data_IF_476988912425
#
_entry.id   IF_476988912425
#
_cell.length_a   1.000
_cell.length_b   1.000
_cell.length_c   1.000
_cell.angle_alpha   90.00
_cell.angle_beta   90.00
_cell.angle_gamma   90.00
#
_symmetry.space_group_name_H-M   'P 1'
#
loop_
_entity.id
_entity.type
_entity.pdbx_description
1 polymer ?
#
# COMPACT_ATOMS: atom_id res chain seq x y z
N UNK A 1 3.69 -26.39 4.50
CA UNK A 1 4.42 -25.76 5.29
C UNK A 1 5.26 -24.58 4.99
N UNK A 2 5.54 -23.95 5.62
CA UNK A 2 6.68 -23.00 4.87
C UNK A 2 7.75 -22.86 5.79
N UNK A 3 9.00 -22.55 5.05
CA UNK A 3 9.82 -22.93 5.64
C UNK A 3 10.74 -21.96 5.59
N UNK A 4 11.27 -20.98 6.42
CA UNK A 4 12.56 -19.82 6.16
C UNK A 4 13.83 -20.50 6.36
N UNK A 5 14.81 -19.99 5.55
CA UNK A 5 16.08 -20.00 5.60
C UNK A 5 17.06 -19.42 6.57
N UNK A 6 18.24 -19.60 7.03
CA UNK A 6 18.95 -19.02 7.51
C UNK A 6 20.31 -19.32 7.28
N UNK A 7 21.24 -18.66 7.04
CA UNK A 7 23.00 -19.21 6.99
C UNK A 7 23.63 -19.23 8.63
N UNK A 8 24.59 -19.61 8.64
CA UNK A 8 25.49 -19.83 9.81
C UNK A 8 26.24 -18.53 9.97
N UNK A 9 26.67 -17.93 10.43
CA UNK A 9 27.49 -16.74 10.50
C UNK A 9 28.87 -17.03 9.54
N UNK A 10 29.45 -15.99 9.05
CA UNK A 10 30.07 -15.99 8.09
C UNK A 10 30.21 -16.71 6.76
N UNK A 11 28.42 -16.97 6.34
CA UNK A 11 27.83 -17.09 5.15
C UNK A 11 26.62 -16.20 4.91
N UNK A 12 26.33 -16.08 3.28
CA UNK A 12 25.42 -15.51 2.35
C UNK A 12 24.64 -16.38 2.35
N UNK A 13 22.94 -16.06 2.11
CA UNK A 13 22.16 -16.62 1.43
C UNK A 13 21.83 -16.14 0.04
N UNK A 14 21.99 -17.46 -0.85
CA UNK A 14 21.86 -16.97 -2.29
C UNK A 14 20.90 -17.78 -2.75
N UNK A 15 19.71 -16.82 -3.04
CA UNK A 15 18.68 -17.80 -3.37
C UNK A 15 17.08 -17.04 -2.53
N UNK A 16 15.85 -17.74 -2.42
CA UNK A 16 14.74 -17.70 -1.55
C UNK A 16 15.19 -17.25 -0.13
N UNK A 17 14.31 -16.43 0.33
CA UNK A 17 14.19 -16.53 1.78
C UNK A 17 12.99 -17.46 2.56
N UNK A 18 12.47 -18.07 2.09
CA UNK A 18 11.85 -18.87 2.27
C UNK A 18 10.88 -20.30 0.99
N UNK A 19 11.10 -21.28 1.56
CA UNK A 19 9.93 -22.08 0.06
C UNK A 19 9.39 -22.96 1.09
N UNK A 20 7.88 -23.11 0.22
CA UNK A 20 6.79 -24.31 0.63
C UNK A 20 7.25 -25.48 0.01
N UNK A 21 6.44 -26.60 0.69
CA UNK A 21 7.20 -27.82 0.21
C UNK A 21 5.68 -28.59 0.20
N UNK A 22 5.40 -28.96 -1.69
CA UNK A 22 4.43 -29.43 -2.59
C UNK A 22 4.70 -30.80 -2.73
N UNK A 23 3.63 -31.28 -3.23
CA UNK A 23 4.04 -32.56 -3.97
C UNK A 23 4.94 -32.88 -4.51
N UNK A 24 5.13 -31.93 -5.24
CA UNK A 24 6.32 -31.72 -6.51
C UNK A 24 7.38 -31.23 -6.08
N UNK A 25 7.91 -30.75 -4.58
CA UNK A 25 8.63 -30.48 -3.97
C UNK A 25 8.67 -28.63 -3.71
N UNK A 26 9.99 -28.61 -3.52
CA UNK A 26 9.93 -27.58 -2.58
C UNK A 26 9.83 -25.96 -4.11
N UNK A 27 8.91 -25.21 -3.41
CA UNK A 27 9.12 -24.06 -4.56
C UNK A 27 8.53 -22.73 -3.56
N UNK A 28 9.78 -21.67 -3.72
CA UNK A 28 10.83 -21.45 -4.81
C UNK A 28 11.83 -22.80 -4.68
N UNK A 29 13.02 -23.19 -5.20
CA UNK A 29 14.11 -23.75 -4.56
C UNK A 29 14.87 -23.60 -3.90
N UNK A 30 15.16 -24.17 -2.27
CA UNK A 30 15.81 -23.73 -1.15
C UNK A 30 16.94 -23.17 -1.67
N UNK A 31 17.47 -21.90 -1.00
CA UNK A 31 18.75 -21.55 -0.66
C UNK A 31 19.86 -21.87 -0.78
N UNK A 32 20.89 -21.25 -1.61
CA UNK A 32 22.55 -21.85 -0.85
C UNK A 32 23.11 -20.55 -0.06
N UNK A 33 23.59 -21.42 0.92
CA UNK A 33 24.68 -20.79 1.95
C UNK A 33 26.24 -20.34 1.19
N UNK A 34 26.57 -19.57 0.50
CA UNK A 34 27.86 -19.46 0.33
C UNK A 34 28.86 -18.00 1.12
N UNK A 35 30.13 -18.28 1.41
CA UNK A 35 31.11 -17.53 2.43
C UNK A 35 31.67 -16.21 1.87
N UNK A 36 31.61 -16.20 0.38
CA UNK A 36 31.98 -15.22 -0.72
C UNK A 36 30.97 -14.93 -1.77
N UNK A 37 29.80 -14.01 -1.43
CA UNK A 37 29.26 -13.60 -3.10
C UNK A 37 29.65 -12.80 -3.31
N UNK A 38 29.71 -12.44 -4.72
CA UNK A 38 30.06 -11.89 -5.79
C UNK A 38 28.99 -10.62 -6.29
N UNK A 39 29.80 -9.59 -6.33
CA UNK A 39 29.17 -8.27 -6.18
C UNK A 39 28.67 -8.76 -8.21
N UNK A 40 27.55 -7.38 -8.23
CA UNK A 40 27.39 -7.69 -9.94
C UNK A 40 27.51 -6.30 -10.33
N UNK A 41 27.71 -6.66 -11.94
CA UNK A 41 28.54 -5.09 -12.25
C UNK A 41 27.43 -3.92 -12.66
N UNK A 42 27.68 -2.84 -13.18
CA UNK A 42 26.49 -1.65 -13.47
C UNK A 42 25.92 -2.62 -14.29
N UNK A 43 24.11 -2.16 -14.12
CA UNK A 43 23.47 -2.91 -15.05
C UNK A 43 23.83 -2.25 -16.41
N UNK A 44 22.84 -3.17 -17.80
CA UNK A 44 23.27 -2.64 -19.01
C UNK A 44 21.64 -2.16 -18.94
N UNK A 45 21.69 -1.11 -20.29
CA UNK A 45 20.87 0.02 -20.75
C UNK A 45 19.81 -1.23 -20.66
N UNK A 46 18.65 -0.27 -19.70
CA UNK A 46 17.12 -0.63 -20.30
C UNK A 46 16.39 0.00 -21.49
N UNK A 47 16.05 0.07 -22.49
CA UNK A 47 15.87 1.00 -23.81
C UNK A 47 14.16 1.32 -23.30
N UNK A 48 14.28 2.37 -23.19
CA UNK A 48 13.48 3.39 -22.53
C UNK A 48 12.67 3.00 -20.81
N UNK A 49 13.88 2.59 -20.12
CA UNK A 49 13.97 2.11 -18.98
C UNK A 49 15.10 3.31 -18.37
N UNK A 50 14.56 3.24 -17.19
CA UNK A 50 15.20 4.00 -15.87
C UNK A 50 15.50 3.26 -14.86
N UNK A 51 16.13 3.51 -13.78
CA UNK A 51 16.79 2.80 -12.69
C UNK A 51 16.35 3.60 -11.50
N UNK A 52 15.81 3.75 -10.42
CA UNK A 52 15.93 4.19 -9.24
C UNK A 52 17.25 4.42 -8.53
N UNK A 53 18.11 5.16 -8.08
CA UNK A 53 19.56 5.29 -7.87
C UNK A 53 20.67 6.16 -8.11
N UNK A 54 21.35 6.25 -7.98
CA UNK A 54 22.96 6.60 -8.35
C UNK A 54 23.28 5.36 -9.20
N UNK A 55 24.26 5.97 -10.31
CA UNK A 55 24.82 4.84 -11.54
C UNK A 55 25.89 4.87 -10.31
N UNK A 56 26.06 3.01 -9.87
CA UNK A 56 27.28 2.63 -9.45
C UNK A 56 28.11 1.91 -10.59
N UNK A 57 28.88 1.67 -9.81
CA UNK A 57 29.99 0.73 -11.27
C UNK A 57 29.93 -0.62 -11.05
N UNK A 58 29.65 -1.11 -9.43
CA UNK A 58 29.18 -1.80 -8.75
C UNK A 58 28.21 -2.07 -7.96
N UNK A 59 27.92 -3.36 -7.25
CA UNK A 59 26.73 -3.06 -6.72
C UNK A 59 26.77 -4.56 -6.08
N UNK A 60 26.21 -4.83 -4.75
CA UNK A 60 26.60 -5.58 -3.62
C UNK A 60 25.48 -6.72 -3.91
N UNK A 61 25.80 -7.57 -3.36
CA UNK A 61 24.67 -8.83 -3.22
C UNK A 61 23.56 -8.54 -2.53
N UNK A 62 22.53 -8.48 -3.16
CA UNK A 62 20.85 -8.33 -2.24
C UNK A 62 20.60 -7.06 -2.83
N UNK A 63 21.66 -6.27 -3.09
CA UNK A 63 21.10 -4.60 -3.67
C UNK A 63 19.93 -4.71 -4.72
N UNK A 64 19.17 -3.84 -4.60
CA UNK A 64 17.93 -3.59 -5.34
C UNK A 64 17.81 -2.36 -5.51
N UNK A 65 17.06 -2.45 -7.23
CA UNK A 65 16.76 -1.47 -8.01
C UNK A 65 15.37 -1.61 -8.63
N UNK A 66 14.68 -0.60 -8.88
CA UNK A 66 13.39 -0.72 -9.33
C UNK A 66 13.46 0.16 -10.60
N UNK A 67 13.07 -0.47 -11.56
CA UNK A 67 12.96 -0.23 -12.84
C UNK A 67 11.78 0.93 -13.31
N UNK A 68 11.68 1.77 -13.82
CA UNK A 68 10.66 2.18 -14.18
C UNK A 68 10.87 2.38 -16.05
N UNK A 69 9.42 2.68 -16.67
CA UNK A 69 9.49 2.57 -17.86
C UNK A 69 9.12 4.26 -18.29
N UNK A 70 9.99 4.98 -19.20
CA UNK A 70 9.61 6.35 -19.84
C UNK A 70 7.68 6.48 -20.65
N UNK A 71 7.08 7.10 -20.55
CA UNK A 71 5.61 8.14 -21.03
C UNK A 71 5.70 6.59 -22.40
N UNK A 72 4.78 6.27 -22.83
CA UNK A 72 4.00 5.58 -23.93
C UNK A 72 4.87 4.00 -23.76
N UNK A 73 5.58 3.46 -22.24
CA UNK A 73 5.81 2.12 -22.96
C UNK A 73 5.85 1.80 -20.72
N UNK A 74 5.11 0.51 -21.54
CA UNK A 74 4.25 -0.18 -20.41
C UNK A 74 5.79 -1.55 -19.62
N UNK A 75 5.98 -1.63 -18.42
CA UNK A 75 6.80 -2.42 -17.58
C UNK A 75 6.26 -3.77 -17.85
N UNK A 76 7.41 -5.02 -18.90
CA UNK A 76 6.57 -6.25 -19.19
C UNK A 76 8.37 -7.26 -18.39
N UNK A 77 7.73 -8.24 -17.26
CA UNK A 77 8.60 -8.42 -16.15
C UNK A 77 8.62 -8.05 -14.36
N UNK A 78 9.72 -7.80 -13.79
CA UNK A 78 9.60 -7.97 -12.31
C UNK A 78 10.11 -6.46 -12.41
N UNK A 79 9.31 -5.08 -11.67
CA UNK A 79 9.59 -4.14 -11.65
C UNK A 79 10.76 -3.97 -10.42
N UNK A 80 11.89 -4.82 -10.00
CA UNK A 80 12.38 -4.87 -9.03
C UNK A 80 13.32 -5.79 -9.45
N UNK A 81 14.69 -5.74 -9.82
CA UNK A 81 15.89 -6.31 -10.12
C UNK A 81 16.88 -6.33 -8.92
N UNK A 82 16.97 -7.65 -8.15
CA UNK A 82 18.21 -8.09 -7.21
C UNK A 82 19.18 -8.39 -8.06
N UNK A 83 20.53 -8.23 -6.95
CA UNK A 83 21.89 -8.30 -7.41
C UNK A 83 21.65 -9.83 -6.89
N UNK A 84 22.04 -11.04 -7.45
CA UNK A 84 22.25 -12.40 -7.22
C UNK A 84 24.09 -12.74 -7.08
N UNK A 85 24.41 -12.97 -6.53
CA UNK A 85 25.68 -13.10 -6.24
C UNK A 85 26.20 -13.26 -8.03
N UNK A 86 26.31 -12.21 -8.28
CA UNK A 86 27.35 -11.58 -9.51
C UNK A 86 26.62 -11.51 -10.42
N UNK A 87 25.13 -12.13 -10.78
CA UNK A 87 24.35 -11.55 -11.90
C UNK A 87 22.98 -10.99 -11.39
N UNK A 88 22.82 -10.15 -12.30
CA UNK A 88 21.15 -9.53 -11.81
C UNK A 88 20.46 -10.79 -12.29
N UNK A 89 19.06 -10.68 -11.34
CA UNK A 89 17.90 -11.50 -11.86
C UNK A 89 16.97 -10.79 -12.85
N UNK A 90 16.44 -11.47 -13.84
CA UNK A 90 15.90 -11.54 -14.99
C UNK A 90 15.51 -10.02 -15.29
N UNK A 91 16.09 -8.90 -16.45
CA UNK A 91 16.05 -7.72 -16.01
C UNK A 91 14.59 -7.60 -16.86
N UNK A 92 13.35 -6.73 -16.68
CA UNK A 92 12.22 -6.22 -17.66
C UNK A 92 11.97 -5.57 -18.51
N UNK A 93 11.70 -5.91 -19.44
CA UNK A 93 11.90 -4.78 -20.62
C UNK A 93 10.15 -3.69 -20.68
N UNK A 94 11.15 -2.85 -21.87
CA UNK A 94 9.61 -1.20 -21.60
C UNK A 94 9.35 -1.77 -23.36
N UNK A 95 8.33 -1.70 -22.72
CA UNK A 95 6.97 -2.30 -24.37
C UNK A 95 6.53 -0.84 -24.81
N UNK A 96 6.27 -0.61 -26.10
CA UNK A 96 5.19 0.39 -26.22
C UNK A 96 3.94 0.43 -26.35
N UNK A 97 3.35 1.25 -25.35
CA UNK A 97 1.80 0.61 -24.97
C UNK A 97 1.49 1.83 -26.06
N UNK A 98 0.32 1.24 -27.34
CA UNK A 98 -0.31 2.24 -27.96
C UNK A 98 -1.60 3.01 -27.71
N UNK A 99 -2.52 1.58 -26.53
CA UNK A 99 -3.14 2.21 -26.39
C UNK A 99 -3.21 3.97 -24.84
N UNK A 100 -4.24 4.32 -25.50
CA UNK A 100 -4.34 6.10 -24.27
C UNK A 100 -5.48 5.85 -24.20
N UNK A 101 -5.79 7.03 -22.84
CA UNK A 101 -6.98 6.84 -22.05
C UNK A 101 -7.49 8.27 -23.07
N UNK A 102 -8.86 8.30 -22.52
CA UNK A 102 -10.22 9.19 -22.92
C UNK A 102 -9.17 10.44 -21.47
N UNK A 103 -10.16 11.63 -21.47
CA UNK A 103 -9.82 12.58 -20.66
C UNK A 103 -9.97 12.01 -19.32
N UNK A 104 -9.86 12.38 -18.61
CA UNK A 104 -10.27 11.59 -17.15
C UNK A 104 -10.85 12.07 -16.04
N UNK A 105 -11.78 10.89 -15.93
CA UNK A 105 -13.51 11.09 -15.15
C UNK A 105 -13.37 12.14 -14.03
N UNK A 106 -14.45 12.71 -14.11
CA UNK A 106 -14.92 13.20 -12.55
C UNK A 106 -14.89 12.29 -11.77
N UNK A 107 -14.82 12.53 -10.23
CA UNK A 107 -15.00 11.96 -9.38
C UNK A 107 -15.88 12.49 -8.01
N UNK A 108 -17.12 12.10 -7.36
CA UNK A 108 -17.79 12.66 -6.32
C UNK A 108 -16.59 13.04 -5.27
N UNK A 109 -17.14 14.31 -4.94
CA UNK A 109 -16.80 15.43 -4.02
C UNK A 109 -14.92 15.81 -4.38
N UNK A 110 -14.98 15.69 -5.44
CA UNK A 110 -13.10 16.17 -5.99
C UNK A 110 -13.33 16.95 -7.59
N UNK A 111 -12.33 17.22 -7.89
CA UNK A 111 -12.16 17.45 -9.53
C UNK A 111 -10.18 17.35 -9.69
N UNK A 112 -10.57 17.14 -11.25
CA UNK A 112 -8.89 17.36 -11.68
C UNK A 112 -8.46 18.86 -11.71
N UNK A 113 -7.42 18.88 -11.45
CA UNK A 113 -6.66 20.09 -12.06
C UNK A 113 -5.83 20.62 -13.51
N UNK A 114 -5.24 19.16 -13.81
CA UNK A 114 -4.54 19.65 -14.81
C UNK A 114 -4.87 18.45 -16.18
N UNK A 115 -6.30 18.78 -16.56
CA UNK A 115 -7.23 17.56 -17.16
C UNK A 115 -7.69 17.98 -18.68
N UNK A 116 -6.63 19.15 -19.29
CA UNK A 116 -7.39 19.64 -20.60
C UNK A 116 -7.18 18.68 -21.60
N UNK A 117 -6.52 17.56 -21.72
CA UNK A 117 -6.15 16.96 -23.02
C UNK A 117 -7.00 15.90 -24.01
N UNK A 118 -7.76 15.99 -24.76
CA UNK A 118 -8.43 14.89 -25.26
C UNK A 118 -7.59 13.50 -25.26
N UNK A 119 -6.88 13.14 -24.72
CA UNK A 119 -6.28 12.34 -25.04
C UNK A 119 -4.78 12.02 -24.45
N UNK A 120 -4.79 10.98 -23.66
CA UNK A 120 -3.63 10.48 -22.60
C UNK A 120 -2.92 9.15 -23.11
N UNK A 121 -1.64 9.48 -23.00
CA UNK A 121 -0.42 8.26 -23.16
C UNK A 121 -0.28 7.19 -21.96
N UNK A 122 0.08 6.08 -21.95
CA UNK A 122 0.51 5.73 -20.91
C UNK A 122 1.48 6.29 -20.05
N UNK A 123 1.30 5.68 -19.19
CA UNK A 123 2.33 6.73 -17.69
C UNK A 123 1.82 8.31 -17.92
N UNK A 124 1.01 9.01 -18.63
CA UNK A 124 0.59 10.34 -18.26
C UNK A 124 -0.10 10.17 -17.03
N UNK A 125 -0.27 11.69 -16.12
CA UNK A 125 -0.81 11.68 -15.20
C UNK A 125 -1.47 12.93 -14.66
N UNK A 126 -2.69 13.24 -13.84
CA UNK A 126 -3.55 14.08 -13.68
C UNK A 126 -3.98 14.06 -11.92
N UNK A 127 -3.58 15.30 -11.40
CA UNK A 127 -3.96 15.64 -10.40
C UNK A 127 -5.29 15.88 -10.20
N UNK A 128 -5.42 15.52 -8.92
CA UNK A 128 -7.16 15.41 -8.35
C UNK A 128 -6.50 15.71 -7.21
N UNK A 129 -7.81 16.62 -6.72
CA UNK A 129 -8.15 17.36 -5.26
C UNK A 129 -9.53 17.07 -5.23
N UNK A 130 -9.57 16.78 -4.00
CA UNK A 130 -10.60 16.98 -2.94
C UNK A 130 -11.47 18.06 -2.53
N UNK A 131 -12.73 18.34 -2.42
CA UNK A 131 -13.48 19.57 -1.66
C UNK A 131 -13.25 19.62 -0.27
N UNK A 132 -13.50 20.95 0.29
CA UNK A 132 -13.48 21.20 1.54
C UNK A 132 -14.36 20.02 2.46
N UNK A 133 -13.23 19.48 3.15
CA UNK A 133 -13.41 18.35 4.57
C UNK A 133 -13.73 16.65 3.99
N UNK A 134 -12.96 16.64 2.43
CA UNK A 134 -12.44 15.59 2.09
C UNK A 134 -10.84 15.33 1.88
N UNK A 135 -10.89 13.99 1.86
CA UNK A 135 -9.46 13.67 1.65
C UNK A 135 -9.47 12.33 0.50
N UNK A 136 -8.35 12.29 0.09
CA UNK A 136 -8.08 11.45 -1.27
C UNK A 136 -7.08 10.01 -0.93
N UNK A 137 -7.96 9.22 -1.36
CA UNK A 137 -7.83 7.87 -1.24
C UNK A 137 -6.91 7.46 -2.33
N UNK A 138 -5.94 6.18 -2.61
CA UNK A 138 -5.76 5.56 -3.53
C UNK A 138 -4.74 6.78 -4.56
N UNK A 139 -4.30 5.88 -5.98
CA UNK A 139 -3.86 6.83 -6.54
C UNK A 139 -3.65 8.33 -7.38
N UNK A 140 -2.60 9.45 -6.18
CA UNK A 140 -2.83 10.58 -7.02
C UNK A 140 -1.55 11.06 -7.11
N UNK A 141 -0.64 11.43 -8.04
CA UNK A 141 -1.97 12.21 -9.34
C UNK A 141 -2.24 10.92 -9.91
N UNK A 142 -3.47 10.75 -10.22
CA UNK A 142 -3.74 9.43 -11.34
C UNK A 142 -3.43 9.64 -12.16
N UNK A 143 -2.80 8.43 -13.00
CA UNK A 143 -2.29 7.73 -14.12
C UNK A 143 -2.98 6.52 -15.27
N UNK A 144 -2.93 7.14 -16.13
CA UNK A 144 -3.29 6.54 -16.90
C UNK A 144 -2.19 4.99 -17.65
N UNK A 145 -3.08 4.14 -17.33
CA UNK A 145 -1.95 2.59 -17.30
C UNK A 145 -3.04 1.48 -18.55
N UNK A 146 -2.24 1.47 -19.63
CA UNK A 146 -2.89 0.35 -20.26
C UNK A 146 -4.12 1.02 -20.73
N UNK A 147 -4.24 2.32 -21.23
CA UNK A 147 -5.62 2.93 -21.81
C UNK A 147 -7.29 3.09 -20.74
N UNK A 148 -6.59 2.90 -19.11
CA UNK A 148 -7.23 2.96 -18.01
C UNK A 148 -6.99 4.21 -17.07
N UNK A 149 -7.41 4.36 -16.25
CA UNK A 149 -7.57 5.75 -15.39
C UNK A 149 -6.80 4.74 -13.92
N UNK A 150 -6.09 4.90 -13.37
CA UNK A 150 -5.78 4.74 -11.96
C UNK A 150 -5.99 5.87 -11.13
N UNK A 151 -7.21 6.02 -10.83
CA UNK A 151 -8.20 6.73 -10.23
C UNK A 151 -8.36 7.49 -8.43
N UNK A 152 -8.26 8.40 -7.58
CA UNK A 152 -8.14 8.22 -6.66
C UNK A 152 -9.83 8.34 -6.21
N UNK A 153 -10.12 8.19 -4.46
CA UNK A 153 -11.39 8.68 -4.36
C UNK A 153 -11.08 9.65 -3.30
N UNK A 154 -12.31 10.67 -3.41
CA UNK A 154 -12.67 11.65 -2.16
C UNK A 154 -13.70 11.19 -1.23
N UNK A 155 -12.96 10.70 0.20
CA UNK A 155 -13.71 10.64 1.46
C UNK A 155 -13.56 11.33 2.39
N UNK A 156 -14.90 11.49 3.38
CA UNK A 156 -14.89 12.23 4.38
C UNK A 156 -13.70 12.19 5.43
N UNK A 157 -12.87 13.16 5.19
CA UNK A 157 -11.72 13.24 6.32
C UNK A 157 -12.19 13.11 7.35
N UNK A 158 -12.46 12.31 7.84
CA UNK A 158 -13.32 12.25 9.03
C UNK A 158 -11.50 12.02 10.38
N UNK A 159 -10.98 12.51 10.73
CA UNK A 159 -10.14 12.89 11.47
C UNK A 159 -10.26 13.24 12.48
N UNK A 160 -11.66 13.52 13.07
CA UNK A 160 -11.76 13.27 14.38
C UNK A 160 -13.65 13.00 14.33
N UNK A 161 -13.84 12.12 15.42
CA UNK A 161 -15.19 12.14 15.54
C UNK A 161 -15.59 13.10 16.57
N UNK A 162 -17.18 13.03 16.37
CA UNK A 162 -18.34 13.57 16.76
C UNK A 162 -18.43 13.38 18.20
N UNK A 163 -19.44 13.60 19.28
CA UNK A 163 -20.34 12.96 19.74
C UNK A 163 -21.70 12.74 19.52
N UNK A 164 -22.29 11.67 19.19
CA UNK A 164 -23.91 11.29 18.48
C UNK A 164 -24.41 11.71 19.67
N UNK A 165 -25.14 12.59 19.18
CA UNK A 165 -26.50 12.68 19.95
C UNK A 165 -27.33 11.34 20.70
N UNK A 166 -27.14 10.53 20.34
CA UNK A 166 -28.27 9.26 20.92
C UNK A 166 -27.18 8.56 21.70
N UNK A 167 -26.33 9.11 22.37
CA UNK A 167 -25.30 7.99 23.26
C UNK A 167 -24.79 9.23 24.26
N UNK A 168 -24.87 8.85 25.73
CA UNK A 168 -24.38 9.53 26.73
C UNK A 168 -23.39 9.41 27.79
N UNK A 169 -22.13 10.52 26.40
CA UNK A 169 -20.87 10.55 26.96
C UNK A 169 -20.75 11.05 28.02
N UNK A 170 -19.46 10.44 28.73
CA UNK A 170 -19.25 11.63 29.76
C UNK A 170 -17.29 11.97 29.52
N UNK A 171 -17.51 13.19 30.31
CA UNK A 171 -18.32 13.97 31.03
C UNK A 171 -19.07 14.95 30.00
N UNK A 172 -20.45 14.92 30.57
CA UNK A 172 -22.13 15.53 30.23
C UNK A 172 -21.39 16.80 29.47
N UNK A 173 -20.42 17.57 29.55
CA UNK A 173 -20.22 18.89 29.43
C UNK A 173 -20.18 18.78 28.12
N UNK A 174 -20.72 19.67 27.69
CA UNK A 174 -20.55 19.76 25.76
C UNK A 174 -19.49 20.65 25.38
N UNK A 175 -18.44 19.80 25.42
CA UNK A 175 -17.27 20.08 24.83
C UNK A 175 -17.38 20.12 22.88
N UNK A 176 -17.42 21.21 22.05
CA UNK A 176 -17.53 21.29 21.12
C UNK A 176 -16.31 21.52 20.26
N UNK A 177 -15.03 20.35 21.13
CA UNK A 177 -14.41 19.71 20.16
C UNK A 177 -14.39 18.71 19.97
N UNK A 178 -14.04 18.05 18.74
CA UNK A 178 -14.38 16.85 18.25
C UNK A 178 -12.91 16.21 18.67
N UNK A 179 -12.95 14.66 18.72
CA UNK A 179 -12.19 13.76 19.30
C UNK A 179 -11.18 13.33 18.12
N UNK A 180 -9.99 13.57 18.10
CA UNK A 180 -8.85 12.67 17.72
C UNK A 180 -8.59 11.67 17.16
N UNK A 181 -8.24 11.10 15.84
CA UNK A 181 -8.04 9.25 16.06
C UNK A 181 -6.94 9.00 16.72
N UNK A 182 -7.09 7.84 17.70
CA UNK A 182 -6.76 7.24 18.63
C UNK A 182 -7.25 8.06 19.83
N UNK A 183 -8.04 8.78 20.05
CA UNK A 183 -8.56 8.97 21.31
C UNK A 183 -9.79 8.20 22.14
N UNK A 184 -10.01 7.91 23.31
CA UNK A 184 -10.51 7.14 23.78
C UNK A 184 -11.84 8.18 24.44
N UNK A 185 -13.02 7.42 24.18
CA UNK A 185 -14.03 8.29 25.28
C UNK A 185 -14.74 7.43 25.83
N UNK A 186 -15.49 7.61 26.94
CA UNK A 186 -16.12 6.47 27.98
C UNK A 186 -18.11 7.19 27.33
N UNK A 187 -18.74 6.16 27.03
CA UNK A 187 -20.04 6.35 27.34
C UNK A 187 -21.02 5.49 27.89
N UNK A 188 -22.20 5.73 28.60
CA UNK A 188 -23.03 5.46 29.88
C UNK A 188 -23.85 4.60 29.06
N UNK A 189 -24.50 3.13 29.23
CA UNK A 189 -25.64 2.57 29.04
C UNK A 189 -25.85 1.62 30.68
N UNK A 190 -27.05 2.78 30.72
CA UNK A 190 -27.96 2.47 32.22
C UNK A 190 -27.01 2.77 33.26
N UNK A 191 -26.20 1.97 34.46
CA UNK A 191 -25.96 2.04 35.49
C UNK A 191 -23.88 1.79 34.79
N UNK A 192 -23.63 1.32 34.04
CA UNK A 192 -22.27 0.59 33.30
C UNK A 192 -21.59 1.76 32.79
N UNK A 193 -20.37 2.06 32.74
CA UNK A 193 -19.40 2.73 31.77
C UNK A 193 -19.08 1.52 30.66
N UNK A 194 -19.07 2.16 29.88
CA UNK A 194 -18.00 2.14 28.28
C UNK A 194 -17.44 2.77 27.52
N UNK A 195 -16.53 2.08 27.22
CA UNK A 195 -15.31 3.29 26.28
C UNK A 195 -15.29 2.42 24.85
N UNK A 196 -15.37 3.74 24.36
CA UNK A 196 -15.29 3.32 22.70
C UNK A 196 -13.71 4.53 22.39
N UNK A 197 -13.08 4.05 20.99
CA UNK A 197 -12.06 4.93 20.48
C UNK A 197 -12.30 4.95 19.41
N UNK A 198 -12.44 6.44 19.38
CA UNK A 198 -12.14 7.29 18.03
C UNK A 198 -10.82 6.70 16.30
N UNK A 199 -11.35 5.74 15.67
CA UNK A 199 -10.48 5.06 14.79
C UNK A 199 -11.26 6.17 13.41
N UNK A 200 -10.07 6.83 12.63
CA UNK A 200 -10.60 7.38 11.56
C UNK A 200 -11.79 8.23 11.47
N UNK A 201 -12.16 8.55 12.48
CA UNK A 201 -13.95 9.65 12.69
C UNK A 201 -14.81 8.11 12.94
N UNK A 202 -14.52 6.85 13.55
CA UNK A 202 -15.80 6.21 13.61
C UNK A 202 -15.35 5.75 14.48
N UNK A 203 -16.04 5.77 15.25
CA UNK A 203 -16.04 5.92 17.14
C UNK A 203 -16.53 3.39 16.98
N UNK A 204 -15.60 2.97 17.63
CA UNK A 204 -15.11 1.42 17.93
C UNK A 204 -14.74 1.15 19.38
N UNK A 205 -15.74 0.59 20.15
CA UNK A 205 -17.29 -0.58 19.27
C UNK A 205 -18.26 0.80 18.99
N UNK A 206 -19.23 1.13 18.85
CA UNK A 206 -19.75 1.81 18.29
C UNK A 206 -20.86 1.89 19.51
N UNK A 207 -21.05 3.51 20.14
CA UNK A 207 -21.60 3.79 21.39
C UNK A 207 -23.21 3.43 20.94
N UNK A 208 -23.67 2.30 21.29
CA UNK A 208 -25.06 1.89 20.93
C UNK A 208 -25.05 1.09 22.36
N UNK A 209 -26.69 0.82 23.23
CA UNK A 209 -26.82 -0.18 24.14
C UNK A 209 -27.11 -1.11 22.86
N UNK A 210 -26.90 -2.19 22.11
CA UNK A 210 -27.00 -3.16 21.87
C UNK A 210 -26.79 -4.45 22.72
N UNK A 211 -28.12 -4.97 22.79
CA UNK A 211 -28.33 -5.88 24.34
C UNK A 211 -27.08 -6.55 24.62
N UNK A 212 -26.32 -6.37 25.99
CA UNK A 212 -25.99 -7.53 26.55
C UNK A 212 -26.68 -8.53 27.76
N UNK A 213 -27.96 -8.97 27.20
CA UNK A 213 -28.81 -9.98 28.16
C UNK A 213 -28.13 -10.97 27.79
N UNK A 214 -27.36 -11.55 28.69
CA UNK A 214 -27.47 -12.99 29.28
C UNK A 214 -26.88 -14.45 28.61
N UNK A 215 -25.41 -14.99 28.90
CA UNK A 215 -25.15 -16.26 29.29
C UNK A 215 -24.07 -16.42 29.60
N UNK A 216 -24.45 -16.88 30.96
CA UNK A 216 -23.94 -18.32 31.84
C UNK A 216 -24.52 -18.61 32.47
N UNK A 217 -25.61 -19.07 32.78
CA UNK A 217 -26.23 -19.75 33.43
C UNK A 217 -25.68 -21.47 33.11
N UNK A 218 -24.97 -22.36 34.22
CA UNK A 218 -24.84 -23.56 34.18
C UNK A 218 -25.25 -24.06 35.26
N UNK A 219 -25.82 -24.58 35.79
CA UNK A 219 -25.89 -25.63 36.75
C UNK A 219 -24.79 -26.79 37.06
N UNK A 220 -24.55 -27.39 38.28
CA UNK A 220 -24.14 -28.18 39.22
C UNK A 220 -23.93 -27.84 40.10
#
# INVERSE_FOLDING_TARGET
>A
MVVRFNCNEGFTRVGSESAQCYHFGWSPQPPICKENVKPCPALPIISHGRVTGESKAVFQHGDLLEVHCEISFALYGSKIIECVDGEWAPLPSCVEEVRTCRPPPTIKNGYFVNGESSTYRHGDTVEYRCQKIYIIIGTNPAKCLHGQWEIPSCVVNQQSCTRPWYADFQPTVQTTKPFKTDQFANYRCGSNLHQTKCINGLWFPVPRCEGMVCMLCTSL
#
